data_IF_986733331765
#
_entry.id   IF_986733331765
#
_cell.length_a   1.000
_cell.length_b   1.000
_cell.length_c   1.000
_cell.angle_alpha   90.00
_cell.angle_beta   90.00
_cell.angle_gamma   90.00
#
_symmetry.space_group_name_H-M   'P 1'
#
loop_
_entity.id
_entity.type
_entity.pdbx_description
1 polymer ?
#
# COMPACT_ATOMS: atom_id res chain seq x y z
N UNK A 1 -25.94 15.62 -8.80
CA UNK A 1 -26.52 15.21 -7.05
C UNK A 1 -25.96 13.54 -6.83
N UNK A 2 -24.71 13.86 -6.81
CA UNK A 2 -24.07 12.14 -6.60
C UNK A 2 -24.37 11.65 -5.31
N UNK A 3 -25.12 10.35 -6.12
CA UNK A 3 -25.57 9.29 -4.99
C UNK A 3 -24.30 8.92 -4.53
N UNK A 4 -23.71 9.07 -3.46
CA UNK A 4 -22.37 7.78 -2.96
C UNK A 4 -23.48 6.46 -2.74
N UNK A 5 -23.45 5.56 -3.65
CA UNK A 5 -23.70 4.31 -3.54
C UNK A 5 -22.58 3.60 -2.23
N UNK A 6 -23.09 4.08 -0.98
CA UNK A 6 -22.90 3.40 0.00
C UNK A 6 -23.39 2.01 0.04
N UNK A 7 -22.77 1.09 -1.09
CA UNK A 7 -23.06 0.23 -1.52
C UNK A 7 -22.07 -1.42 -1.58
N UNK A 8 -22.26 -2.01 -0.45
CA UNK A 8 -21.05 -2.95 -0.02
C UNK A 8 -20.54 -2.99 0.70
N UNK A 9 -20.64 -2.96 2.11
CA UNK A 9 -19.65 -3.85 3.11
C UNK A 9 -18.14 -4.27 2.28
N UNK A 10 -17.41 -3.40 1.90
CA UNK A 10 -16.55 -3.48 1.18
C UNK A 10 -15.76 -4.48 2.27
N UNK A 11 -15.49 -5.57 1.76
CA UNK A 11 -14.27 -6.73 2.58
C UNK A 11 -13.23 -5.95 2.56
N UNK A 12 -13.18 -5.85 4.20
CA UNK A 12 -11.83 -5.52 4.65
C UNK A 12 -11.07 -6.65 4.87
N UNK A 13 -10.90 -7.03 4.05
CA UNK A 13 -10.06 -8.41 4.03
C UNK A 13 -8.67 -8.21 3.73
N UNK A 14 -7.79 -8.25 4.44
CA UNK A 14 -6.40 -7.76 4.58
C UNK A 14 -5.96 -8.71 3.59
N UNK A 15 -5.95 -7.94 2.52
CA UNK A 15 -5.49 -8.12 0.69
C UNK A 15 -3.67 -8.52 0.83
N UNK A 16 -2.92 -9.46 0.44
CA UNK A 16 -2.05 -10.52 0.79
C UNK A 16 -1.23 -8.86 0.57
N UNK A 17 -0.92 -8.15 1.43
CA UNK A 17 0.14 -7.09 1.21
C UNK A 17 1.07 -7.65 2.07
N UNK A 18 2.06 -7.41 1.38
CA UNK A 18 3.38 -7.40 1.97
C UNK A 18 3.99 -6.28 2.20
N UNK A 19 3.95 -5.78 3.23
CA UNK A 19 4.64 -4.10 3.74
C UNK A 19 6.27 -4.90 3.69
N UNK A 20 7.16 -4.36 3.21
CA UNK A 20 8.75 -5.10 3.48
C UNK A 20 9.64 -3.79 3.95
N UNK A 21 10.14 -3.84 4.40
CA UNK A 21 11.42 -2.91 4.83
C UNK A 21 12.28 -3.61 4.48
N UNK A 22 13.01 -2.71 3.28
CA UNK A 22 14.04 -3.21 2.29
C UNK A 22 14.92 -2.76 2.83
N UNK A 23 15.86 -1.51 3.39
CA UNK A 23 17.02 -1.01 3.86
C UNK A 23 16.96 0.13 4.81
N UNK A 24 17.16 0.18 6.23
CA UNK A 24 17.16 0.56 6.87
C UNK A 24 18.48 1.43 7.02
N UNK A 25 18.18 2.88 7.62
CA UNK A 25 19.51 3.64 7.46
C UNK A 25 20.57 3.47 8.88
N UNK A 26 21.58 2.46 8.11
CA UNK A 26 22.21 2.08 9.48
C UNK A 26 23.00 3.19 9.96
N UNK A 27 23.20 4.17 9.56
CA UNK A 27 24.02 5.41 10.19
C UNK A 27 23.42 5.56 12.03
N UNK A 28 21.65 5.85 11.53
CA UNK A 28 21.15 6.01 12.33
C UNK A 28 20.73 5.33 13.25
N UNK A 29 20.09 3.97 12.94
CA UNK A 29 20.43 3.27 13.82
C UNK A 29 21.48 2.11 14.38
N UNK A 30 22.08 1.93 14.21
CA UNK A 30 23.55 1.49 14.87
C UNK A 30 24.13 2.30 15.58
N UNK A 31 24.83 3.31 15.40
CA UNK A 31 25.23 4.89 16.33
C UNK A 31 24.76 4.66 17.77
N UNK A 32 23.33 4.93 17.88
CA UNK A 32 22.80 4.83 18.95
C UNK A 32 23.06 3.74 19.84
N UNK A 33 22.71 2.51 19.32
CA UNK A 33 23.35 1.09 19.69
C UNK A 33 25.04 0.86 20.64
N UNK A 34 25.41 1.11 19.05
CA UNK A 34 26.96 1.33 19.72
C UNK A 34 27.41 2.37 20.93
N UNK A 35 27.04 3.96 20.48
CA UNK A 35 27.01 4.49 22.21
C UNK A 35 26.66 3.82 23.04
N UNK A 36 25.61 3.45 23.61
CA UNK A 36 24.86 2.78 24.53
C UNK A 36 25.71 0.79 25.02
N UNK A 37 26.45 0.60 24.17
CA UNK A 37 27.21 -0.73 23.92
C UNK A 37 28.61 0.24 24.68
N UNK A 38 29.21 0.79 24.32
CA UNK A 38 30.89 1.90 24.91
C UNK A 38 30.40 2.16 26.29
N UNK A 39 29.26 2.90 26.31
CA UNK A 39 28.61 3.31 28.05
C UNK A 39 28.72 2.37 29.00
N UNK A 40 27.47 1.31 28.83
CA UNK A 40 27.78 -0.12 29.09
C UNK A 40 28.91 -0.65 29.71
N UNK A 41 29.87 -0.69 29.00
CA UNK A 41 31.02 -1.60 29.01
C UNK A 41 32.13 -0.56 29.76
N UNK A 42 31.90 0.58 29.95
CA UNK A 42 32.81 1.83 30.37
C UNK A 42 32.24 1.83 32.11
N UNK A 43 30.88 1.47 31.90
CA UNK A 43 30.06 1.58 33.24
C UNK A 43 30.52 0.03 34.48
N UNK A 44 30.26 -0.78 33.31
CA UNK A 44 30.85 -2.25 33.78
C UNK A 44 32.26 -1.86 34.31
N UNK A 45 32.78 -1.80 33.48
CA UNK A 45 34.44 -1.48 34.29
C UNK A 45 34.43 -0.98 35.33
N UNK A 46 34.36 0.33 35.61
CA UNK A 46 34.12 1.32 36.70
C UNK A 46 33.52 0.19 37.97
N UNK A 47 32.60 -0.39 37.69
CA UNK A 47 31.79 -1.21 38.75
C UNK A 47 32.63 -2.10 39.55
N UNK A 48 33.21 -3.01 38.38
CA UNK A 48 34.03 -3.86 38.61
C UNK A 48 35.12 -3.18 39.29
N UNK A 49 35.92 -2.41 38.88
CA UNK A 49 37.45 -1.36 39.49
C UNK A 49 36.98 -1.13 41.24
N UNK A 50 35.82 -0.66 41.21
CA UNK A 50 35.07 -0.14 42.23
C UNK A 50 35.21 -1.17 43.76
N UNK A 51 35.12 -2.60 42.80
CA UNK A 51 35.12 -3.41 44.08
C UNK A 51 36.13 -4.54 43.89
N UNK A 52 37.18 -3.85 43.38
CA UNK A 52 38.55 -4.58 43.65
C UNK A 52 39.26 -4.16 44.89
N UNK A 53 40.11 -5.49 45.64
CA UNK A 53 40.51 -4.35 46.95
C UNK A 53 42.07 -3.52 46.15
N UNK A 54 42.46 -2.49 47.13
CA UNK A 54 43.05 -1.62 46.67
C UNK A 54 44.25 -2.01 46.08
N UNK A 55 45.14 -2.80 46.77
CA UNK A 55 46.44 -3.44 46.26
C UNK A 55 46.18 -3.97 44.88
N UNK A 56 45.10 -4.23 44.36
CA UNK A 56 44.75 -4.27 42.64
C UNK A 56 44.49 -3.49 42.25
N UNK A 57 43.65 -2.85 42.41
CA UNK A 57 43.07 -1.29 41.70
C UNK A 57 44.63 -0.28 41.30
N UNK A 58 45.59 -0.46 42.31
CA UNK A 58 46.61 0.27 42.27
C UNK A 58 47.81 -0.40 41.35
N UNK A 59 46.94 -1.48 40.51
CA UNK A 59 48.12 -2.05 39.36
C UNK A 59 47.37 -1.77 37.57
N UNK A 60 48.12 -1.98 36.68
CA UNK A 60 47.64 -1.98 35.38
C UNK A 60 47.11 -3.20 34.98
N UNK A 61 45.79 -3.06 34.66
CA UNK A 61 45.12 -1.94 33.62
C UNK A 61 43.68 -1.38 34.39
N UNK A 62 43.45 -2.17 35.85
CA UNK A 62 42.70 -1.26 37.25
C UNK A 62 43.07 0.50 37.27
N UNK A 63 44.14 0.92 37.55
CA UNK A 63 44.72 1.75 37.41
C UNK A 63 43.92 2.82 36.42
N UNK A 64 43.40 2.95 35.45
CA UNK A 64 42.83 3.58 34.27
C UNK A 64 41.14 3.84 35.15
N UNK A 65 41.54 5.37 35.09
CA UNK A 65 39.57 5.85 35.18
C UNK A 65 39.01 6.07 34.19
N UNK A 66 38.11 5.90 33.61
CA UNK A 66 37.48 6.58 32.45
C UNK A 66 36.59 6.93 32.23
N UNK A 67 35.67 7.13 33.68
CA UNK A 67 34.91 7.93 34.21
C UNK A 67 34.11 7.40 35.43
N UNK A 68 33.81 8.58 36.26
CA UNK A 68 33.34 8.10 37.41
C UNK A 68 31.76 7.53 37.44
N UNK A 69 31.17 6.64 38.59
CA UNK A 69 30.22 6.12 38.75
C UNK A 69 28.96 6.57 38.54
N UNK A 70 28.74 8.06 38.74
CA UNK A 70 27.88 8.99 38.95
C UNK A 70 27.53 9.49 37.73
N UNK A 71 28.35 9.72 36.39
CA UNK A 71 29.27 10.25 35.60
C UNK A 71 28.58 9.46 34.37
N UNK A 72 28.97 7.68 35.10
CA UNK A 72 28.89 6.63 34.01
C UNK A 72 27.65 6.40 33.71
N UNK A 73 26.95 6.24 35.32
CA UNK A 73 25.14 5.95 34.74
C UNK A 73 24.63 7.00 34.89
N UNK A 74 25.29 8.15 34.70
CA UNK A 74 23.99 9.26 33.85
C UNK A 74 24.24 9.37 32.56
N UNK A 75 25.24 8.89 32.22
CA UNK A 75 25.85 9.01 30.64
C UNK A 75 25.00 7.66 29.77
N UNK A 76 24.74 6.19 30.61
CA UNK A 76 24.39 5.51 30.13
C UNK A 76 22.57 5.48 30.21
N UNK A 77 22.08 6.36 31.40
CA UNK A 77 20.96 6.79 31.07
C UNK A 77 20.32 7.83 30.25
N UNK A 78 20.72 8.84 30.09
CA UNK A 78 20.77 9.88 28.46
C UNK A 78 20.61 8.85 27.70
N UNK A 79 21.76 8.03 27.13
CA UNK A 79 22.22 7.30 26.12
C UNK A 79 20.93 6.19 25.68
N UNK A 80 20.16 5.87 26.46
CA UNK A 80 19.16 5.03 27.15
C UNK A 80 18.08 5.22 26.36
N UNK A 81 17.59 6.88 26.97
CA UNK A 81 16.66 7.06 27.15
C UNK A 81 16.60 7.90 25.41
N UNK A 82 17.45 8.44 25.10
CA UNK A 82 17.69 9.05 23.87
C UNK A 82 17.01 7.38 22.84
N UNK A 83 17.73 6.61 22.66
CA UNK A 83 17.30 5.35 21.79
C UNK A 83 16.27 4.94 22.25
N UNK A 84 15.33 4.58 23.43
CA UNK A 84 14.14 4.47 23.25
C UNK A 84 13.06 5.37 22.89
N UNK A 85 13.89 6.71 22.59
CA UNK A 85 12.89 7.87 22.34
C UNK A 85 12.44 7.93 20.46
N UNK A 86 14.02 7.59 20.27
CA UNK A 86 14.15 7.50 18.64
C UNK A 86 13.56 6.10 18.34
N UNK A 87 13.17 4.84 18.96
CA UNK A 87 13.21 4.08 18.69
C UNK A 87 11.16 4.08 18.93
N UNK A 88 10.53 4.91 19.82
CA UNK A 88 8.99 5.18 19.75
C UNK A 88 9.02 6.28 18.28
N UNK A 89 9.50 7.24 18.16
CA UNK A 89 9.86 8.03 17.20
C UNK A 89 9.79 7.25 15.55
N UNK A 90 10.76 6.43 15.54
CA UNK A 90 10.62 5.60 14.29
C UNK A 90 9.64 4.61 14.34
N UNK A 91 8.97 4.11 15.83
CA UNK A 91 7.58 3.58 15.17
C UNK A 91 6.09 4.39 14.74
N UNK A 92 6.67 5.94 15.36
CA UNK A 92 5.23 6.21 15.34
C UNK A 92 5.40 7.16 13.82
N UNK A 93 6.57 7.51 12.70
CA UNK A 93 6.99 7.95 11.46
C UNK A 93 6.40 6.86 10.56
N UNK A 94 6.40 5.35 10.75
CA UNK A 94 6.31 4.43 10.03
C UNK A 94 4.94 4.83 8.68
N UNK A 95 5.70 4.62 7.40
CA UNK A 95 4.26 5.00 6.71
C UNK A 95 3.53 3.63 6.84
N UNK A 96 2.18 4.47 6.68
CA UNK A 96 1.18 3.46 7.03
C UNK A 96 0.19 3.72 5.16
N UNK A 97 0.73 3.15 4.33
CA UNK A 97 0.16 3.29 3.08
C UNK A 97 -1.05 2.40 2.65
N UNK A 98 -2.17 2.94 2.15
CA UNK A 98 -3.38 1.83 2.34
C UNK A 98 -3.36 2.71 0.12
N UNK A 99 -4.21 1.72 -0.25
CA UNK A 99 -4.76 1.52 -1.47
C UNK A 99 -5.95 1.47 -1.68
N UNK A 100 -6.93 2.34 -2.18
CA UNK A 100 -7.82 2.18 -1.80
C UNK A 100 -8.39 1.81 -3.62
N UNK A 101 -9.67 0.90 -4.03
CA UNK A 101 -10.06 0.46 -5.38
C UNK A 101 -11.70 1.00 -5.26
N UNK A 102 -12.14 1.84 -6.39
CA UNK A 102 -13.30 2.42 -6.31
C UNK A 102 -13.26 2.05 -7.72
N UNK A 103 -14.90 1.27 -7.71
CA UNK A 103 -15.62 1.41 -8.64
C UNK A 103 -16.24 2.35 -8.79
N UNK A 104 -16.31 3.31 -10.29
CA UNK A 104 -16.73 4.48 -10.35
C UNK A 104 -17.98 3.92 -12.12
N UNK A 105 -18.75 3.87 -11.52
CA UNK A 105 -19.82 3.82 -12.87
C UNK A 105 -19.53 5.38 -13.42
N UNK A 106 -19.25 5.42 -15.43
CA UNK A 106 -18.41 7.03 -15.36
C UNK A 106 -17.98 6.67 -16.52
N UNK A 107 -18.00 7.88 -17.28
CA UNK A 107 -16.81 8.61 -18.57
C UNK A 107 -15.68 8.93 -18.25
N UNK A 108 -14.57 8.69 -18.27
CA UNK A 108 -13.72 9.20 -18.44
C UNK A 108 -13.53 11.14 -18.67
N UNK A 109 -13.28 11.63 -17.64
CA UNK A 109 -14.37 13.47 -17.67
C UNK A 109 -13.54 13.99 -18.53
N UNK A 110 -12.97 13.65 -19.61
CA UNK A 110 -12.93 14.24 -20.71
C UNK A 110 -12.73 13.75 -22.18
N UNK A 111 -13.85 11.96 -22.19
CA UNK A 111 -14.14 12.35 -23.31
C UNK A 111 -15.61 12.10 -23.67
N UNK A 112 -15.59 12.55 -24.78
CA UNK A 112 -17.03 12.88 -25.61
C UNK A 112 -18.04 11.48 -24.98
N UNK A 113 -18.81 11.57 -24.08
CA UNK A 113 -20.22 11.03 -23.72
C UNK A 113 -21.19 10.15 -24.74
N UNK A 114 -20.36 9.56 -25.54
CA UNK A 114 -20.97 8.48 -26.73
C UNK A 114 -21.08 7.03 -26.24
N UNK A 115 -20.02 6.82 -25.22
CA UNK A 115 -19.79 5.46 -24.91
C UNK A 115 -20.47 5.15 -23.35
N UNK A 116 -21.39 5.59 -22.70
CA UNK A 116 -22.07 5.59 -21.51
C UNK A 116 -21.90 4.65 -20.52
N UNK A 117 -21.41 3.51 -20.86
CA UNK A 117 -21.61 2.23 -19.65
C UNK A 117 -20.69 1.49 -19.05
N UNK A 118 -19.09 2.21 -19.63
CA UNK A 118 -17.99 1.48 -19.09
C UNK A 118 -17.62 1.73 -17.57
N UNK A 119 -18.08 0.83 -16.87
CA UNK A 119 -17.59 0.58 -15.43
C UNK A 119 -15.79 0.55 -15.16
N UNK A 120 -15.57 1.58 -14.64
CA UNK A 120 -14.32 1.81 -14.66
C UNK A 120 -13.54 1.93 -12.83
N UNK A 121 -12.77 0.79 -12.72
CA UNK A 121 -12.08 0.79 -11.66
C UNK A 121 -11.01 2.09 -11.65
N UNK A 122 -10.55 2.48 -10.31
CA UNK A 122 -10.24 3.24 -10.29
C UNK A 122 -8.94 3.13 -9.20
N UNK A 123 -7.73 3.03 -8.82
CA UNK A 123 -6.65 2.90 -7.68
C UNK A 123 -5.66 3.74 -7.11
N UNK A 124 -6.56 4.05 -6.29
CA UNK A 124 -5.59 5.24 -5.44
C UNK A 124 -4.48 4.92 -4.46
N UNK A 125 -4.17 5.83 -3.75
CA UNK A 125 -3.04 5.66 -3.29
C UNK A 125 -2.83 6.80 -1.75
N UNK A 126 -3.39 6.30 -0.29
CA UNK A 126 -3.07 7.20 0.59
C UNK A 126 -2.21 7.02 1.83
N UNK A 127 -1.26 8.09 2.53
CA UNK A 127 -0.85 7.47 3.48
C UNK A 127 -1.51 7.65 4.82
N UNK A 128 -1.50 6.68 5.07
CA UNK A 128 -2.24 7.13 6.49
C UNK A 128 -1.74 6.79 7.86
N UNK A 129 -0.01 7.54 7.45
CA UNK A 129 0.90 7.59 8.67
C UNK A 129 0.54 8.83 8.98
N UNK A 130 1.53 9.67 10.44
CA UNK A 130 1.26 10.22 10.95
C UNK A 130 2.45 11.71 9.93
N UNK A 131 3.65 10.94 9.27
CA UNK A 131 4.22 11.80 9.20
C UNK A 131 4.06 11.47 7.36
N UNK A 132 5.10 12.77 7.04
CA UNK A 132 5.79 12.77 5.66
C UNK A 132 6.17 11.43 4.95
N UNK A 133 5.56 10.79 4.17
CA UNK A 133 7.11 10.33 2.91
C UNK A 133 7.06 10.19 1.64
N UNK A 134 7.84 10.39 1.34
CA UNK A 134 8.54 10.44 0.05
C UNK A 134 8.12 9.64 -0.71
N UNK A 135 7.97 9.53 -1.88
CA UNK A 135 8.20 8.76 -2.98
C UNK A 135 9.36 8.17 -3.83
N UNK A 136 9.55 6.74 -3.98
CA UNK A 136 11.13 7.26 -4.32
C UNK A 136 11.03 6.33 -5.90
N UNK A 137 10.26 5.45 -6.09
CA UNK A 137 9.78 4.28 -7.16
C UNK A 137 8.63 4.12 -7.22
N UNK A 138 7.76 3.70 -8.01
CA UNK A 138 6.83 3.15 -8.69
C UNK A 138 7.38 2.72 -9.97
N UNK A 139 6.52 1.10 -9.84
CA UNK A 139 7.19 0.19 -10.70
C UNK A 139 5.86 -0.66 -11.02
N UNK A 140 5.62 -0.88 -12.17
CA UNK A 140 4.60 -2.17 -12.79
C UNK A 140 5.16 -2.91 -13.26
N UNK A 141 4.40 -4.79 -13.09
CA UNK A 141 4.51 -5.48 -13.61
C UNK A 141 3.26 -5.93 -14.41
N UNK A 142 3.19 -6.03 -16.14
CA UNK A 142 2.31 -6.13 -16.38
C UNK A 142 2.27 -7.50 -17.77
N UNK A 143 1.13 -8.45 -17.57
CA UNK A 143 1.19 -9.36 -18.64
C UNK A 143 0.05 -9.53 -19.14
N UNK A 144 -0.57 -9.28 -20.89
CA UNK A 144 -1.45 -9.44 -21.13
C UNK A 144 -2.46 -11.00 -21.47
N UNK A 145 -3.56 -11.10 -21.24
CA UNK A 145 -3.50 -12.63 -21.29
C UNK A 145 -2.96 -13.46 -22.04
N UNK A 146 -2.42 -14.50 -22.30
CA UNK A 146 -2.09 -15.41 -23.69
C UNK A 146 -0.63 -15.32 -23.86
N UNK A 147 0.15 -14.13 -23.10
CA UNK A 147 1.38 -14.28 -23.05
C UNK A 147 2.16 -15.91 -22.72
N UNK A 148 3.40 -15.84 -24.11
CA UNK A 148 3.84 -17.09 -24.14
C UNK A 148 4.79 -17.61 -23.27
N UNK A 149 5.21 -16.75 -22.73
CA UNK A 149 5.95 -17.04 -21.71
C UNK A 149 6.25 -15.66 -20.04
N UNK A 150 6.49 -16.69 -18.78
CA UNK A 150 6.01 -16.49 -17.75
C UNK A 150 7.17 -15.65 -17.27
N UNK A 151 8.42 -16.07 -17.90
CA UNK A 151 9.85 -15.88 -17.18
C UNK A 151 10.65 -14.51 -17.21
N UNK A 152 9.55 -13.71 -18.22
CA UNK A 152 10.35 -12.12 -18.32
C UNK A 152 9.31 -10.69 -17.52
N UNK A 153 8.45 -11.34 -17.05
CA UNK A 153 7.87 -10.26 -16.23
C UNK A 153 8.17 -9.41 -15.63
N UNK A 154 9.15 -8.35 -16.32
CA UNK A 154 9.98 -7.81 -15.41
C UNK A 154 9.28 -6.35 -14.49
N UNK A 155 10.03 -5.58 -13.98
CA UNK A 155 9.52 -4.44 -12.72
C UNK A 155 9.83 -3.36 -13.92
N UNK A 156 8.55 -2.81 -14.58
CA UNK A 156 8.40 -1.56 -15.29
C UNK A 156 8.51 -0.21 -14.91
N UNK A 157 9.55 1.00 -15.51
CA UNK A 157 8.89 1.98 -14.95
C UNK A 157 7.53 2.58 -15.53
N UNK A 158 7.35 3.73 -15.42
CA UNK A 158 5.88 3.85 -15.84
C UNK A 158 5.58 4.41 -17.16
N UNK A 159 6.87 5.02 -17.84
CA UNK A 159 6.61 4.61 -19.48
C UNK A 159 6.79 3.47 -20.48
N UNK A 160 7.73 2.68 -19.94
CA UNK A 160 7.33 1.50 -20.34
C UNK A 160 6.42 0.17 -20.10
N UNK A 161 5.98 0.60 -18.51
CA UNK A 161 4.53 0.37 -18.05
C UNK A 161 3.25 0.73 -19.41
N UNK A 162 3.39 2.06 -19.41
CA UNK A 162 2.28 2.44 -20.03
C UNK A 162 2.33 2.07 -21.78
N UNK A 163 3.71 1.77 -22.58
CA UNK A 163 3.74 1.26 -23.60
C UNK A 163 3.57 -0.48 -23.61
N UNK A 164 3.76 -0.99 -22.27
CA UNK A 164 3.05 -2.66 -22.26
C UNK A 164 1.84 -3.01 -22.40
N UNK A 165 0.92 -2.03 -21.56
CA UNK A 165 -0.76 -1.89 -21.40
C UNK A 165 -0.61 -1.75 -22.88
N UNK A 166 -0.30 -0.57 -23.80
CA UNK A 166 -0.76 -0.15 -25.15
C UNK A 166 -0.59 -1.84 -26.05
N UNK A 167 0.94 -2.08 -25.89
CA UNK A 167 0.95 -4.00 -26.14
C UNK A 167 -0.07 -4.48 -26.79
N UNK A 168 -0.71 -4.91 -25.43
CA UNK A 168 -1.44 -5.64 -25.17
C UNK A 168 -2.90 -5.49 -26.04
N UNK A 169 -3.21 -4.16 -26.79
CA UNK A 169 -4.19 -3.61 -27.50
C UNK A 169 -5.39 -3.22 -27.23
N UNK A 170 -4.84 -2.42 -26.26
CA UNK A 170 -5.47 -1.09 -25.11
C UNK A 170 -5.22 0.14 -25.25
N UNK A 171 -6.23 1.15 -25.43
CA UNK A 171 -6.15 2.42 -25.82
C UNK A 171 -6.09 3.14 -24.41
N UNK A 172 -4.93 3.76 -24.21
CA UNK A 172 -5.45 4.81 -23.38
C UNK A 172 -6.19 6.12 -23.88
N UNK A 173 -6.77 5.94 -22.29
CA UNK A 173 -7.98 7.26 -22.58
C UNK A 173 -9.34 6.53 -22.57
N UNK A 174 -9.43 5.46 -23.47
CA UNK A 174 -10.40 5.30 -23.91
C UNK A 174 -10.57 3.50 -22.30
N UNK A 175 -10.06 3.07 -22.87
CA UNK A 175 -9.50 1.37 -21.87
C UNK A 175 -8.78 1.39 -20.43
N UNK A 176 -7.50 2.41 -20.59
CA UNK A 176 -7.12 2.57 -19.24
C UNK A 176 -6.00 4.45 -19.37
N UNK A 177 -5.88 4.40 -18.07
CA UNK A 177 -4.91 5.85 -17.72
C UNK A 177 -3.84 5.45 -16.72
N UNK A 178 -2.14 5.55 -16.88
CA UNK A 178 -1.40 5.45 -16.25
C UNK A 178 -1.54 7.03 -16.04
N UNK A 179 -2.12 7.29 -14.22
CA UNK A 179 -1.23 8.42 -13.41
C UNK A 179 0.02 8.74 -13.29
N UNK A 180 0.77 9.62 -13.65
CA UNK A 180 2.20 10.26 -13.34
C UNK A 180 2.06 10.37 -11.79
N UNK A 181 2.50 9.04 -10.84
CA UNK A 181 3.04 9.35 -9.60
C UNK A 181 4.16 8.56 -10.09
N UNK A 182 5.34 9.67 -9.16
CA UNK A 182 6.91 8.92 -9.69
C UNK A 182 7.88 9.89 -8.38
N UNK A 183 9.09 9.72 -8.21
CA UNK A 183 10.36 10.04 -7.67
C UNK A 183 10.24 11.04 -7.31
N UNK A 184 10.13 12.10 -5.61
CA UNK A 184 10.16 12.92 -5.23
C UNK A 184 8.66 13.52 -4.46
N UNK A 185 7.65 12.62 -5.01
CA UNK A 185 6.24 12.91 -4.64
C UNK A 185 5.93 12.85 -3.26
N UNK A 186 5.55 13.73 -2.38
CA UNK A 186 5.29 13.42 -1.29
C UNK A 186 3.42 12.91 -0.99
N UNK A 187 3.73 12.25 0.06
CA UNK A 187 2.62 11.53 0.80
C UNK A 187 2.49 11.99 2.29
N UNK A 188 1.61 12.89 2.33
CA UNK A 188 1.27 13.50 3.50
C UNK A 188 -0.05 13.21 4.25
N UNK A 189 -0.32 12.80 5.36
CA UNK A 189 -1.63 12.52 6.13
C UNK A 189 -2.89 13.78 6.21
N UNK A 190 -1.84 15.10 5.98
CA UNK A 190 -2.75 16.16 6.21
C UNK A 190 -2.90 16.81 4.75
N UNK A 191 -2.00 15.85 3.42
CA UNK A 191 -2.85 16.20 2.42
C UNK A 191 -3.61 14.96 2.03
N UNK A 192 -5.10 15.14 2.14
CA UNK A 192 -6.52 14.18 2.00
C UNK A 192 -6.83 13.99 0.76
N UNK A 193 -5.80 14.35 -0.31
CA UNK A 193 -6.11 14.27 -1.69
C UNK A 193 -4.90 12.72 -1.94
N UNK A 194 -6.01 11.81 -1.99
CA UNK A 194 -5.85 10.23 -2.75
C UNK A 194 -4.92 10.95 -3.80
N UNK A 195 -3.78 9.89 -3.99
CA UNK A 195 -3.15 10.35 -5.27
C UNK A 195 -3.66 8.81 -6.35
N UNK A 196 -4.30 9.57 -7.11
CA UNK A 196 -5.11 8.31 -8.19
C UNK A 196 -3.33 7.78 -9.50
N UNK A 197 -3.16 6.42 -8.99
CA UNK A 197 -2.56 5.67 -9.89
C UNK A 197 -2.92 5.53 -11.17
N UNK A 198 -3.82 4.42 -11.17
CA UNK A 198 -4.28 4.06 -12.25
C UNK A 198 -6.03 4.26 -12.21
N UNK A 199 -6.48 4.26 -13.50
CA UNK A 199 -7.79 4.44 -14.07
C UNK A 199 -7.99 3.36 -15.23
N UNK A 200 -8.69 1.88 -14.94
CA UNK A 200 -8.91 0.52 -15.72
C UNK A 200 -10.30 0.21 -16.05
N UNK A 201 -10.78 0.20 -17.38
CA UNK A 201 -12.12 -0.65 -17.53
C UNK A 201 -12.47 -1.81 -17.10
N UNK A 202 -13.58 -2.39 -16.49
CA UNK A 202 -13.68 -3.80 -16.11
C UNK A 202 -12.86 -4.51 -17.68
N UNK A 203 -12.85 -4.18 -18.84
CA UNK A 203 -13.03 -5.13 -20.00
C UNK A 203 -11.92 -5.03 -20.21
N UNK A 204 -11.02 -4.26 -19.95
CA UNK A 204 -9.62 -3.97 -20.16
C UNK A 204 -8.90 -4.60 -19.39
N UNK A 205 -9.17 -4.38 -17.86
CA UNK A 205 -8.92 -5.71 -16.73
C UNK A 205 -8.91 -7.27 -17.38
N UNK A 206 -9.98 -7.38 -17.85
CA UNK A 206 -10.21 -8.81 -18.11
C UNK A 206 -9.09 -9.04 -19.41
N UNK A 207 -8.33 -8.38 -19.94
CA UNK A 207 -7.27 -8.59 -20.88
C UNK A 207 -5.77 -8.28 -20.76
N UNK A 208 -5.72 -8.21 -19.61
CA UNK A 208 -4.77 -8.44 -18.45
C UNK A 208 -4.39 -9.66 -17.43
N UNK A 209 -3.42 -10.75 -17.88
CA UNK A 209 -3.54 -12.00 -16.47
C UNK A 209 -2.47 -11.23 -15.32
N UNK A 210 -1.83 -10.14 -15.58
CA UNK A 210 -1.20 -9.70 -14.62
C UNK A 210 -0.81 -8.49 -15.06
N UNK A 211 -1.20 -7.40 -13.55
CA UNK A 211 -1.03 -6.28 -12.92
C UNK A 211 -0.49 -5.77 -11.77
N UNK A 212 0.66 -5.96 -11.42
CA UNK A 212 0.91 -5.70 -10.13
C UNK A 212 1.83 -4.40 -9.78
N UNK A 213 1.83 -3.78 -8.67
CA UNK A 213 2.23 -2.21 -8.48
C UNK A 213 3.15 -2.92 -7.42
N UNK A 214 4.83 -2.03 -7.86
CA UNK A 214 5.82 -2.22 -6.96
C UNK A 214 5.82 -0.36 -6.20
N UNK A 215 5.58 -0.42 -4.84
CA UNK A 215 6.09 1.49 -4.40
C UNK A 215 7.25 1.40 -3.50
N UNK A 216 7.82 1.92 -3.97
CA UNK A 216 9.19 2.37 -2.74
C UNK A 216 8.93 3.85 -2.09
N UNK A 217 8.84 3.57 -1.01
CA UNK A 217 8.68 4.77 -0.29
C UNK A 217 9.82 5.28 1.00
N UNK A 218 10.68 6.37 0.70
CA UNK A 218 11.15 6.58 2.12
C UNK A 218 10.86 7.38 2.93
N UNK A 219 10.90 7.19 4.51
CA UNK A 219 10.26 8.15 5.85
C UNK A 219 10.91 8.98 5.84
N UNK A 220 10.57 10.07 7.21
CA UNK A 220 11.16 10.89 7.63
C UNK A 220 12.47 10.97 8.09
N UNK A 221 12.56 9.46 8.33
CA UNK A 221 13.65 8.53 9.04
C UNK A 221 14.84 8.69 7.72
N UNK A 222 14.64 8.39 6.67
CA UNK A 222 15.41 8.02 5.78
C UNK A 222 15.56 6.59 5.47
N UNK A 223 14.36 5.57 6.31
CA UNK A 223 14.41 4.52 5.88
C UNK A 223 13.44 3.89 5.05
N UNK A 224 13.85 2.71 4.17
CA UNK A 224 12.81 2.64 2.66
C UNK A 224 12.05 1.63 2.99
N UNK A 225 11.04 1.38 2.68
CA UNK A 225 9.75 0.77 2.50
C UNK A 225 9.65 0.25 1.11
N UNK A 226 9.09 -0.83 0.64
CA UNK A 226 8.68 -1.64 -0.32
C UNK A 226 7.12 -2.16 -0.02
N UNK A 227 6.20 -1.74 -0.53
CA UNK A 227 5.10 -2.06 -1.07
C UNK A 227 4.84 -3.05 -2.41
N UNK A 228 4.36 -4.05 -1.92
CA UNK A 228 3.68 -4.74 -2.92
C UNK A 228 2.36 -4.64 -3.50
N UNK A 229 1.77 -4.80 -4.26
CA UNK A 229 -0.10 -4.63 -4.51
C UNK A 229 -0.22 -5.33 -6.04
N UNK A 230 -0.80 -6.88 -5.88
CA UNK A 230 -1.40 -7.68 -7.08
C UNK A 230 -2.80 -7.00 -6.89
N UNK A 231 -2.40 -5.80 -8.13
CA UNK A 231 -3.87 -5.36 -8.50
C UNK A 231 -5.07 -6.24 -8.68
N UNK A 232 -4.90 -7.45 -9.45
CA UNK A 232 -5.93 -8.33 -10.04
C UNK A 232 -6.48 -9.16 -8.78
N UNK A 233 -5.84 -9.38 -7.53
CA UNK A 233 -6.08 -10.19 -6.47
C UNK A 233 -7.21 -8.70 -5.70
N UNK A 234 -6.85 -7.51 -5.87
CA UNK A 234 -7.83 -7.03 -5.24
C UNK A 234 -9.02 -6.42 -6.17
N UNK A 235 -8.90 -6.21 -7.22
CA UNK A 235 -10.43 -5.83 -8.05
C UNK A 235 -10.66 -6.80 -8.16
N UNK A 236 -12.00 -7.19 -7.47
CA UNK A 236 -13.35 -7.75 -7.75
C UNK A 236 -13.84 -8.12 -8.50
N UNK A 237 -13.58 -8.62 -9.82
CA UNK A 237 -13.79 -8.90 -11.27
C UNK A 237 -14.78 -9.79 -11.12
N UNK A 238 -15.91 -9.77 -10.41
CA UNK A 238 -16.87 -10.95 -10.38
C UNK A 238 -17.73 -10.74 -11.88
N UNK A 239 -17.40 -11.50 -13.05
CA UNK A 239 -17.98 -12.23 -14.10
C UNK A 239 -19.20 -12.72 -13.60
N UNK A 240 -20.17 -11.90 -13.60
CA UNK A 240 -21.75 -12.04 -13.22
C UNK A 240 -21.64 -13.08 -14.68
N UNK A 241 -21.14 -14.63 -14.03
CA UNK A 241 -21.59 -14.91 -15.45
C UNK A 241 -23.36 -15.21 -16.26
N UNK A 242 -23.51 -15.16 -17.29
CA UNK A 242 -24.45 -14.83 -17.59
C UNK A 242 -25.33 -15.87 -17.61
N UNK A 243 -25.04 -16.98 -17.03
CA UNK A 243 -25.73 -18.13 -16.38
C UNK A 243 -26.92 -17.48 -15.18
N UNK A 244 -26.75 -16.33 -14.75
CA UNK A 244 -27.43 -16.12 -13.57
C UNK A 244 -28.88 -15.07 -14.17
N UNK A 245 -28.83 -15.09 -15.66
CA UNK A 245 -30.20 -14.75 -16.45
C UNK A 245 -30.95 -15.62 -16.29
N UNK A 246 -31.63 -15.80 -15.50
CA UNK A 246 -33.03 -16.69 -15.51
C UNK A 246 -33.66 -16.56 -16.85
N UNK A 247 -33.84 -17.66 -17.69
CA UNK A 247 -34.60 -17.83 -18.60
C UNK A 247 -36.07 -16.91 -18.43
N UNK A 248 -36.35 -16.09 -18.68
CA UNK A 248 -37.30 -15.01 -18.77
C UNK A 248 -38.18 -16.43 -19.52
N UNK A 249 -38.95 -16.82 -18.64
CA UNK A 249 -40.02 -18.24 -19.04
C UNK A 249 -40.47 -17.57 -20.08
N UNK A 250 -40.78 -17.90 -21.35
CA UNK A 250 -41.17 -17.77 -22.66
C UNK A 250 -42.45 -19.11 -22.18
N UNK A 251 -43.69 -18.22 -22.28
CA UNK A 251 -44.96 -18.99 -22.58
C UNK A 251 -45.30 -19.81 -21.18
N UNK A 252 -45.93 -18.68 -19.98
CA UNK A 252 -47.69 -18.80 -20.02
C UNK A 252 -48.67 -17.97 -20.75
N UNK A 253 -49.10 -19.72 -21.27
CA UNK A 253 -50.25 -18.60 -22.04
C UNK A 253 -51.42 -18.13 -21.06
N UNK A 254 -51.56 -16.84 -21.44
CA UNK A 254 -52.98 -16.08 -20.97
C UNK A 254 -54.30 -17.29 -20.92
N UNK A 255 -54.48 -16.70 -19.29
CA UNK A 255 -55.80 -17.93 -18.76
C UNK A 255 -56.91 -17.64 -20.11
N UNK A 256 -57.73 -18.64 -20.06
CA UNK A 256 -58.81 -18.38 -20.87
C UNK A 256 -59.78 -17.17 -19.88
N UNK A 257 -59.89 -16.41 -20.87
CA UNK A 257 -61.76 -15.42 -20.57
C UNK A 257 -62.64 -16.56 -20.12
N UNK A 258 -63.17 -16.31 -18.71
CA UNK A 258 -64.16 -17.03 -18.44
C UNK A 258 -65.36 -16.31 -18.98
N UNK A 259 -66.54 -16.52 -19.91
CA UNK A 259 -67.60 -15.59 -20.20
C UNK A 259 -68.68 -15.39 -19.43
N UNK A 260 -68.63 -16.30 -18.20
CA UNK A 260 -70.33 -16.45 -17.58
C UNK A 260 -69.67 -15.42 -16.71
N UNK A 261 -69.00 -14.23 -16.39
CA UNK A 261 -68.87 -13.81 -15.00
C UNK A 261 -69.23 -11.96 -15.52
N UNK A 262 -70.14 -11.94 -16.99
CA UNK A 262 -70.53 -10.59 -17.09
C UNK A 262 -72.39 -10.49 -17.35
N UNK A 263 -72.66 -11.50 -16.48
CA UNK A 263 -74.52 -11.71 -17.14
C UNK A 263 -75.29 -11.05 -15.75
N UNK A 264 -74.20 -10.88 -14.95
CA UNK A 264 -75.04 -10.37 -13.41
C UNK A 264 -75.07 -8.78 -13.29
N UNK A 265 -74.66 -7.74 -13.84
CA UNK A 265 -74.45 -7.03 -13.20
C UNK A 265 -75.18 -5.55 -14.24
N UNK A 266 -76.52 -6.40 -14.74
CA UNK A 266 -77.61 -5.37 -15.45
C UNK A 266 -78.86 -6.09 -15.02
N UNK A 267 -79.13 -6.45 -13.97
CA UNK A 267 -80.69 -5.96 -12.67
C UNK A 267 -81.11 -5.51 -11.73
#
# INVERSE_FOLDING_TARGET
>A
MAERVSGGRGSNAPLGRTQRIVKRNWTLSVLPWLALGVAGVMLIWEIVRQNLPEAVRAQWPWRLQLLDLESGATVVTVVAALTLTRMQYAQAVRPSIRFMITLTEGIFEELNQTDLHSAQWKLEMTNGGSSIVTVESIEYRIAPVHAVSSEEFRWLAYGDARQAIKAAGLTEWKDFRLHRAGPGLPLSAANSRDVLLLTITTAAMLRLEMLDLRLGVKDALGDRHEIFLPCREVFPVQLDSPESAEPLSADTPPAPRNPEAESAAAA
#
